data_IF_243555994272
#
_entry.id   IF_243555994272
#
_cell.length_a   1.000
_cell.length_b   1.000
_cell.length_c   1.000
_cell.angle_alpha   90.00
_cell.angle_beta   90.00
_cell.angle_gamma   90.00
#
_symmetry.space_group_name_H-M   'P 1'
#
loop_
_entity.id
_entity.type
_entity.pdbx_description
1 polymer ?
#
# COMPACT_ATOMS: atom_id res chain seq x y z
N UNK A 1 -14.70 22.13 -5.30
CA UNK A 1 -13.98 21.23 -5.93
C UNK A 1 -13.18 22.16 -7.13
N UNK A 2 -11.89 21.59 -6.74
CA UNK A 2 -10.16 22.49 -7.90
C UNK A 2 -10.64 21.38 -8.90
N UNK A 3 -10.48 22.23 -9.56
CA UNK A 3 -10.85 21.98 -11.59
C UNK A 3 -9.24 20.71 -11.45
N UNK A 4 -9.73 19.47 -11.61
CA UNK A 4 -8.39 18.52 -11.52
C UNK A 4 -8.38 18.45 -13.38
N UNK A 5 -7.31 18.99 -14.34
CA UNK A 5 -7.05 18.93 -15.27
C UNK A 5 -7.36 17.12 -15.68
N UNK A 6 -7.88 16.55 -16.43
CA UNK A 6 -8.02 15.10 -16.76
C UNK A 6 -6.85 14.97 -17.08
N UNK A 7 -5.72 15.45 -17.83
CA UNK A 7 -4.13 15.16 -17.93
C UNK A 7 -3.36 15.16 -16.94
N UNK A 8 -3.66 16.08 -15.77
CA UNK A 8 -2.77 16.02 -14.50
C UNK A 8 -2.85 14.26 -13.73
N UNK A 9 -1.23 14.62 -13.70
CA UNK A 9 -0.79 13.32 -12.47
C UNK A 9 -0.21 13.90 -11.20
N UNK A 10 -1.24 13.55 -10.36
CA UNK A 10 -1.08 13.88 -8.92
C UNK A 10 0.46 12.87 -8.01
N UNK A 11 1.07 13.87 -7.49
CA UNK A 11 2.06 13.05 -6.41
C UNK A 11 2.35 13.23 -4.81
N UNK A 12 2.59 12.85 -4.21
CA UNK A 12 2.83 12.75 -2.70
C UNK A 12 4.26 12.45 -2.36
N UNK A 13 4.53 13.25 -1.07
CA UNK A 13 5.73 12.78 -0.75
C UNK A 13 5.85 12.83 1.22
N UNK A 14 6.00 11.65 1.32
CA UNK A 14 6.03 11.47 3.08
C UNK A 14 7.23 11.27 3.70
N UNK A 15 7.54 11.59 4.98
CA UNK A 15 8.42 10.88 5.55
C UNK A 15 8.11 9.57 5.54
N UNK A 16 9.40 8.45 5.62
CA UNK A 16 9.36 7.51 5.59
C UNK A 16 8.39 6.83 7.30
N UNK A 17 8.74 7.39 8.20
CA UNK A 17 8.02 6.90 9.48
C UNK A 17 6.37 7.26 9.24
N UNK A 18 6.14 8.10 9.16
CA UNK A 18 4.65 8.66 8.30
C UNK A 18 4.06 7.18 7.44
N UNK A 19 5.04 7.01 6.46
CA UNK A 19 4.82 5.63 6.07
C UNK A 19 4.39 4.57 6.19
N UNK A 20 5.50 4.44 7.28
CA UNK A 20 5.97 2.80 7.24
C UNK A 20 4.77 2.99 8.97
N UNK A 21 3.70 3.96 9.74
CA UNK A 21 2.77 3.77 10.36
C UNK A 21 1.93 3.60 9.65
N UNK A 22 1.59 4.66 8.37
CA UNK A 22 0.16 4.20 7.55
C UNK A 22 0.00 2.59 7.11
N UNK A 23 1.40 2.06 6.99
CA UNK A 23 1.39 0.74 6.10
C UNK A 23 0.73 -0.62 7.12
N UNK A 24 1.61 0.28 8.37
CA UNK A 24 2.19 -1.28 9.30
C UNK A 24 0.68 -1.16 10.03
N UNK A 25 -0.26 0.16 9.85
CA UNK A 25 -1.20 -0.09 10.97
C UNK A 25 -2.37 -1.02 10.03
N UNK A 26 -2.90 -1.35 11.16
CA UNK A 26 -4.33 -2.35 11.11
C UNK A 26 -3.99 -4.20 11.73
N UNK A 27 -5.13 -4.95 11.35
CA UNK A 27 -5.05 -6.23 11.88
C UNK A 27 -3.81 -6.99 10.77
N UNK A 28 -3.16 -7.88 12.21
CA UNK A 28 -2.48 -9.19 11.51
C UNK A 28 -3.35 -10.35 11.27
N UNK A 29 -3.77 -10.60 10.03
CA UNK A 29 -4.29 -12.05 9.66
C UNK A 29 -4.37 -12.46 8.41
N UNK A 30 -4.63 -13.75 8.26
CA UNK A 30 -4.30 -14.71 6.77
C UNK A 30 -5.67 -14.63 6.13
N UNK A 31 -5.51 -14.28 4.79
CA UNK A 31 -6.57 -14.21 4.05
C UNK A 31 -6.95 -15.91 3.82
N UNK A 32 -8.28 -15.74 3.09
CA UNK A 32 -9.06 -16.86 3.00
C UNK A 32 -8.31 -17.83 2.12
N UNK A 33 -7.13 -17.08 1.19
CA UNK A 33 -6.81 -17.51 0.30
C UNK A 33 -5.38 -17.61 0.82
N UNK A 34 -4.93 -17.82 2.09
CA UNK A 34 -3.62 -18.26 2.22
C UNK A 34 -2.33 -17.49 2.73
N UNK A 35 -2.73 -16.14 1.84
CA UNK A 35 -1.85 -14.67 1.82
C UNK A 35 -1.49 -14.41 2.89
N UNK A 36 -0.83 -14.06 4.05
CA UNK A 36 -0.93 -12.77 5.01
C UNK A 36 -0.99 -11.74 4.71
N UNK A 37 -2.22 -10.88 5.65
CA UNK A 37 -2.14 -9.46 6.12
C UNK A 37 -1.37 -9.24 7.39
N UNK A 38 -0.58 -7.70 6.95
CA UNK A 38 0.16 -7.50 7.70
C UNK A 38 -0.71 -5.96 7.96
N UNK A 39 -0.95 -5.38 8.93
CA UNK A 39 -1.72 -4.02 8.41
C UNK A 39 -2.77 -3.64 6.69
N UNK A 40 -2.11 -2.61 6.60
CA UNK A 40 -1.96 -2.44 5.10
C UNK A 40 -1.02 -3.59 3.64
N UNK A 41 -0.35 -4.29 4.33
CA UNK A 41 0.76 -4.99 3.42
C UNK A 41 0.49 -6.34 3.16
N UNK A 42 0.20 -7.13 2.06
CA UNK A 42 0.08 -8.21 1.90
C UNK A 42 1.47 -9.15 1.65
N UNK A 43 1.40 -10.06 2.24
CA UNK A 43 3.32 -11.04 2.19
C UNK A 43 2.23 -12.24 1.34
N UNK A 44 2.81 -12.39 0.15
CA UNK A 44 2.40 -13.60 -0.20
C UNK A 44 3.84 -14.40 -0.76
N UNK A 45 3.62 -15.54 -1.54
CA UNK A 45 5.18 -16.53 -2.22
C UNK A 45 4.60 -15.64 -3.39
N UNK A 46 6.11 -15.01 -4.17
CA UNK A 46 6.12 -14.00 -5.06
C UNK A 46 5.62 -14.92 -6.08
N UNK A 47 5.47 -16.34 -6.49
CA UNK A 47 4.99 -17.05 -7.72
C UNK A 47 5.84 -16.52 -8.77
N UNK A 48 5.10 -16.92 -9.89
CA UNK A 48 5.40 -16.58 -11.74
C UNK A 48 7.07 -17.21 -12.22
N UNK A 49 7.34 -16.19 -13.44
CA UNK A 49 8.91 -16.61 -13.67
C UNK A 49 9.66 -15.38 -13.26
N UNK A 50 11.18 -15.57 -13.53
CA UNK A 50 11.94 -16.67 -13.42
C UNK A 50 11.99 -17.63 -11.78
N UNK A 51 11.83 -17.16 -10.80
CA UNK A 51 12.12 -17.00 -9.58
C UNK A 51 10.65 -17.23 -8.59
N UNK A 52 10.03 -18.53 -8.71
CA UNK A 52 8.56 -18.39 -7.51
C UNK A 52 8.80 -18.47 -6.60
N UNK A 53 9.94 -19.08 -5.30
CA UNK A 53 9.91 -19.39 -4.40
C UNK A 53 10.71 -18.57 -3.54
N UNK A 54 10.84 -16.96 -3.85
CA UNK A 54 10.70 -15.53 -3.06
C UNK A 54 9.55 -15.05 -2.26
N UNK A 55 9.47 -14.69 -0.95
CA UNK A 55 8.16 -13.54 0.05
C UNK A 55 8.51 -12.30 -1.55
N UNK A 56 7.37 -12.08 -1.42
CA UNK A 56 6.85 -10.69 -1.89
C UNK A 56 5.68 -9.80 -0.78
N UNK A 57 6.40 -8.43 -0.55
CA UNK A 57 5.23 -7.61 0.15
C UNK A 57 5.04 -6.88 -0.97
N UNK A 58 3.26 -6.89 -0.96
CA UNK A 58 2.61 -5.68 -1.76
C UNK A 58 2.25 -4.62 -1.14
N UNK A 59 2.24 -3.49 -1.22
CA UNK A 59 1.23 -2.44 -0.61
C UNK A 59 0.75 -1.74 -2.00
N UNK A 60 -0.62 -0.65 -1.56
CA UNK A 60 -1.42 0.06 -2.57
C UNK A 60 -0.28 1.44 -2.68
N UNK A 61 0.43 2.20 -3.46
CA UNK A 61 0.86 3.30 -2.81
C UNK A 61 -0.02 4.79 -2.58
N UNK A 62 -0.87 4.55 -3.91
CA UNK A 62 -2.03 5.93 -4.03
C UNK A 62 -2.91 5.81 -2.90
N UNK A 63 -2.86 4.78 -2.03
CA UNK A 63 -3.51 5.11 -0.25
C UNK A 63 -2.62 6.13 0.50
N UNK A 64 -1.60 6.02 -0.02
CA UNK A 64 -0.79 7.48 1.07
C UNK A 64 -1.57 8.72 1.04
N UNK A 65 -2.34 8.96 -0.40
CA UNK A 65 -2.88 10.14 -0.89
C UNK A 65 -4.36 10.22 0.60
N UNK A 66 -4.34 9.68 1.58
CA UNK A 66 -5.42 9.13 2.12
C UNK A 66 -4.63 10.13 3.73
N UNK A 67 -3.92 10.44 3.85
CA UNK A 67 -3.12 10.69 4.71
C UNK A 67 -3.18 12.29 4.90
N UNK A 68 -3.54 12.75 3.39
CA UNK A 68 -3.81 14.63 3.21
C UNK A 68 -5.15 14.95 3.23
N UNK A 69 -6.08 14.05 3.33
CA UNK A 69 -7.58 14.32 2.90
C UNK A 69 -8.15 14.22 4.27
N UNK A 70 -7.63 14.40 5.54
CA UNK A 70 -8.04 14.33 6.88
C UNK A 70 -7.90 15.92 7.24
N UNK A 71 -8.09 17.06 6.17
CA UNK A 71 -7.77 18.23 6.53
C UNK A 71 -8.88 19.24 6.02
N UNK A 72 -10.07 18.43 5.54
CA UNK A 72 -11.31 18.92 5.04
C UNK A 72 -12.48 18.83 5.68
#
# INVERSE_FOLDING_TARGET
>A
MKNIDKDSTSWILKDINATMNFYGNGEVFITPRGSLHIGKITMQRKGGTPDPTKLQFKFKPCELFELDKKWN
#
